data_IF_655668535986
#
_entry.id   IF_655668535986
#
_cell.length_a   1.000
_cell.length_b   1.000
_cell.length_c   1.000
_cell.angle_alpha   90.00
_cell.angle_beta   90.00
_cell.angle_gamma   90.00
#
_symmetry.space_group_name_H-M   'P 1'
#
loop_
_entity.id
_entity.type
_entity.pdbx_description
1 polymer ?
#
# COMPACT_ATOMS: atom_id res chain seq x y z
N UNK A 1 3.62 -10.23 -17.17
CA UNK A 1 4.10 -10.01 -15.14
C UNK A 1 3.37 -9.49 -14.53
N UNK A 2 2.70 -8.37 -14.77
CA UNK A 2 1.74 -7.18 -14.21
C UNK A 2 0.42 -8.52 -13.40
N UNK A 3 0.27 -9.06 -14.66
CA UNK A 3 -1.13 -10.90 -14.28
C UNK A 3 -0.52 -11.55 -13.35
N UNK A 4 0.54 -11.88 -13.16
CA UNK A 4 1.37 -12.76 -12.38
C UNK A 4 1.22 -12.46 -10.77
N UNK A 5 1.59 -10.72 -11.10
CA UNK A 5 1.94 -10.45 -9.70
C UNK A 5 0.04 -10.21 -8.98
N UNK A 6 -1.01 -9.67 -9.85
CA UNK A 6 -2.42 -10.00 -9.61
C UNK A 6 -2.23 -11.17 -9.15
N UNK A 7 -2.67 -12.26 -9.97
CA UNK A 7 -2.76 -13.92 -9.02
C UNK A 7 -2.21 -13.98 -8.00
N UNK A 8 -0.90 -13.47 -7.39
CA UNK A 8 0.05 -13.51 -6.45
C UNK A 8 -1.14 -13.25 -5.29
N UNK A 9 -1.26 -11.85 -5.69
CA UNK A 9 -2.33 -11.05 -4.84
C UNK A 9 -3.55 -11.53 -4.32
N UNK A 10 -3.88 -12.29 -5.22
CA UNK A 10 -5.52 -12.72 -5.11
C UNK A 10 -5.70 -14.37 -4.79
N UNK A 11 -4.62 -14.77 -4.62
CA UNK A 11 -4.22 -16.82 -4.07
C UNK A 11 -4.57 -16.26 -2.59
N UNK A 12 -5.44 -15.68 -1.83
CA UNK A 12 -6.11 -15.77 -0.61
C UNK A 12 -7.12 -15.37 -0.12
N UNK A 13 -7.85 -14.55 -1.40
CA UNK A 13 -8.98 -14.14 -1.10
C UNK A 13 -9.98 -15.29 -2.08
N UNK A 14 -10.88 -15.78 -1.19
CA UNK A 14 -12.03 -16.63 -1.86
C UNK A 14 -13.28 -16.08 -2.12
N UNK A 15 -12.76 -15.07 -1.40
CA UNK A 15 -14.74 -14.22 -1.32
C UNK A 15 -15.09 -13.14 -1.83
N UNK A 16 -14.36 -12.65 -2.83
CA UNK A 16 -14.43 -11.86 -3.32
C UNK A 16 -14.06 -11.76 -4.46
N UNK A 17 -14.85 -11.58 -5.69
CA UNK A 17 -14.48 -11.48 -6.87
C UNK A 17 -13.41 -10.56 -7.74
N UNK A 18 -11.97 -10.70 -6.76
CA UNK A 18 -10.71 -10.18 -7.47
C UNK A 18 -10.27 -10.90 -8.49
N UNK A 19 -10.60 -11.66 -9.14
CA UNK A 19 -10.43 -12.52 -10.17
C UNK A 19 -10.23 -11.85 -11.39
N UNK A 20 -11.25 -10.73 -11.34
CA UNK A 20 -11.06 -9.65 -12.54
C UNK A 20 -10.40 -8.50 -11.99
N UNK A 21 -9.28 -8.29 -12.01
CA UNK A 21 -9.14 -6.87 -11.90
C UNK A 21 -8.65 -5.81 -12.95
N UNK A 22 -9.71 -5.56 -13.97
CA UNK A 22 -9.72 -4.42 -14.72
C UNK A 22 -8.61 -3.30 -15.12
N UNK A 23 -7.37 -3.91 -15.44
CA UNK A 23 -6.37 -2.97 -15.47
C UNK A 23 -6.76 -2.22 -17.27
N UNK A 24 -6.93 -0.28 -16.88
CA UNK A 24 -7.33 0.37 -17.72
C UNK A 24 -5.64 0.77 -18.68
N UNK A 25 -4.54 1.12 -17.75
CA UNK A 25 -3.79 1.38 -18.02
C UNK A 25 -2.32 0.84 -17.43
N UNK A 26 -1.38 0.50 -17.80
CA UNK A 26 0.15 0.65 -17.26
C UNK A 26 1.20 1.54 -17.93
N UNK A 27 1.36 2.35 -16.84
CA UNK A 27 2.87 3.15 -17.42
C UNK A 27 3.97 3.34 -16.60
N UNK A 28 5.50 3.35 -17.28
CA UNK A 28 6.70 3.65 -16.56
C UNK A 28 6.25 5.17 -16.30
N UNK A 29 6.70 5.14 -15.00
CA UNK A 29 6.71 6.70 -14.60
C UNK A 29 8.50 6.31 -13.95
N UNK A 30 8.89 7.98 -13.84
CA UNK A 30 10.39 8.69 -13.50
C UNK A 30 11.29 8.66 -14.38
N UNK A 31 12.38 9.26 -14.23
CA UNK A 31 13.41 8.67 -15.05
C UNK A 31 14.32 7.35 -14.82
N UNK A 32 15.07 7.14 -15.97
CA UNK A 32 15.70 5.87 -16.38
C UNK A 32 17.07 5.95 -15.62
N UNK A 33 17.10 4.88 -14.07
CA UNK A 33 18.97 5.06 -14.31
C UNK A 33 19.31 3.64 -14.51
N UNK A 34 20.32 3.58 -14.45
CA UNK A 34 21.17 2.35 -14.86
C UNK A 34 20.94 1.23 -13.69
N UNK A 35 21.16 2.11 -12.21
CA UNK A 35 20.67 1.09 -11.01
C UNK A 35 19.58 0.45 -10.73
N UNK A 36 18.50 1.43 -10.90
CA UNK A 36 17.00 1.05 -10.61
C UNK A 36 16.04 1.20 -11.83
N UNK A 37 14.93 0.03 -11.91
CA UNK A 37 13.75 0.55 -13.21
C UNK A 37 13.01 0.53 -12.46
N UNK A 38 12.60 2.02 -13.47
CA UNK A 38 11.31 2.71 -13.66
C UNK A 38 10.36 2.40 -13.16
N UNK A 39 9.24 2.71 -12.07
CA UNK A 39 8.61 2.34 -11.27
C UNK A 39 7.54 2.15 -12.54
N UNK A 40 6.44 1.10 -12.08
CA UNK A 40 5.02 0.92 -12.27
C UNK A 40 3.87 1.53 -12.19
N UNK A 41 3.05 2.57 -13.11
CA UNK A 41 2.05 3.01 -12.19
C UNK A 41 0.81 2.22 -13.05
N UNK A 42 -0.31 1.22 -12.17
CA UNK A 42 -1.08 0.45 -12.95
C UNK A 42 -2.31 1.32 -12.38
N UNK A 43 -3.25 2.02 -13.37
CA UNK A 43 -4.51 2.27 -13.28
C UNK A 43 -5.10 1.10 -13.14
N UNK A 44 -6.41 1.35 -12.36
CA UNK A 44 -7.42 -0.59 -12.45
C UNK A 44 -8.27 1.01 -12.56
N UNK A 45 -9.93 0.30 -13.13
CA UNK A 45 -11.46 0.95 -12.82
C UNK A 45 -11.43 1.02 -11.50
N UNK A 46 -11.39 -0.28 -10.99
CA UNK A 46 -12.11 -0.07 -9.54
C UNK A 46 -10.87 0.36 -8.22
N UNK A 47 -11.23 1.47 -7.62
CA UNK A 47 -10.12 1.53 -6.49
C UNK A 47 -10.82 1.02 -5.31
N UNK A 48 -12.12 0.36 -4.79
CA UNK A 48 -12.26 -0.92 -3.83
C UNK A 48 -11.22 -2.40 -3.64
N UNK A 49 -11.13 -2.20 -5.39
CA UNK A 49 -10.53 -3.75 -5.53
C UNK A 49 -8.31 -3.57 -5.29
N UNK A 50 -8.49 -2.11 -5.97
CA UNK A 50 -6.91 -1.34 -5.47
C UNK A 50 -6.66 -1.74 -3.91
N UNK A 51 -7.62 -1.63 -3.10
CA UNK A 51 -7.40 -1.21 -1.73
C UNK A 51 -7.25 -3.10 -1.07
N UNK A 52 -8.19 -4.01 -1.78
CA UNK A 52 -7.67 -5.32 -1.21
C UNK A 52 -5.78 -5.53 -1.67
N UNK A 53 -5.66 -5.86 -2.98
CA UNK A 53 -4.37 -5.70 -3.35
C UNK A 53 -3.56 -4.83 -2.26
N UNK A 54 -3.74 -3.76 -2.26
CA UNK A 54 -2.22 -2.56 -1.47
C UNK A 54 -2.67 -3.51 0.49
N UNK A 55 -3.52 -4.04 0.62
CA UNK A 55 -3.71 -5.14 2.05
C UNK A 55 -3.06 -6.54 1.82
N UNK A 56 -3.17 -6.82 0.85
CA UNK A 56 -2.39 -8.08 0.80
C UNK A 56 -0.96 -8.19 0.04
N UNK A 57 -0.68 -6.98 -0.08
CA UNK A 57 1.05 -6.97 -0.53
C UNK A 57 1.72 -7.54 0.15
N UNK A 58 1.63 -7.86 1.43
CA UNK A 58 2.40 -8.73 2.04
C UNK A 58 2.66 -9.61 1.68
N UNK A 59 1.67 -10.75 0.84
CA UNK A 59 2.01 -12.29 0.36
C UNK A 59 3.02 -12.78 -0.79
N UNK A 60 2.69 -10.60 -1.98
CA UNK A 60 3.45 -10.89 -2.57
C UNK A 60 5.05 -10.63 -1.80
N UNK A 61 5.85 -10.36 -0.99
CA UNK A 61 6.63 -10.11 -0.52
C UNK A 61 7.16 -11.55 0.00
N UNK A 62 6.58 -12.68 0.66
CA UNK A 62 6.27 -14.22 0.71
C UNK A 62 6.75 -14.79 0.01
N UNK A 63 6.04 -14.64 -1.27
CA UNK A 63 6.02 -15.55 -2.41
C UNK A 63 7.26 -16.27 -3.20
N UNK A 64 8.63 -15.51 -2.23
CA UNK A 64 9.94 -15.50 -3.21
C UNK A 64 10.16 -15.53 -4.08
N UNK A 65 9.57 -15.43 -5.10
CA UNK A 65 9.67 -14.76 -6.64
C UNK A 65 9.48 -13.11 -6.91
N UNK A 66 8.86 -12.75 -6.26
CA UNK A 66 8.77 -11.23 -6.16
C UNK A 66 9.24 -10.39 -4.67
N UNK A 67 9.83 -10.91 -3.97
CA UNK A 67 10.23 -10.96 -2.52
C UNK A 67 10.59 -9.39 -2.48
N UNK A 68 11.79 -9.01 -3.43
CA UNK A 68 12.37 -7.62 -3.58
C UNK A 68 11.05 -6.39 -3.96
N UNK A 69 9.80 -7.05 -4.51
CA UNK A 69 9.19 -6.04 -4.86
C UNK A 69 8.58 -5.29 -4.21
N UNK A 70 8.05 -3.85 -3.95
CA UNK A 70 7.40 -3.23 -3.74
C UNK A 70 6.30 -2.90 -4.11
N UNK A 71 5.09 -2.78 -3.41
CA UNK A 71 4.38 -2.13 -4.03
C UNK A 71 3.39 -1.17 -3.04
N UNK A 72 2.93 0.24 -3.36
CA UNK A 72 2.79 1.51 -2.76
C UNK A 72 1.82 1.98 -3.69
N UNK A 73 0.88 2.65 -2.65
CA UNK A 73 0.01 3.44 -3.33
C UNK A 73 0.02 5.15 -3.92
N UNK A 74 -0.12 5.11 -5.11
CA UNK A 74 0.19 6.65 -5.90
C UNK A 74 -0.26 7.73 -4.91
N UNK A 75 0.92 8.33 -3.72
CA UNK A 75 0.14 9.64 -2.75
C UNK A 75 0.85 10.78 -3.82
N UNK A 76 -0.37 11.65 -3.75
CA UNK A 76 0.07 13.51 -4.32
C UNK A 76 1.29 14.31 -3.39
N UNK A 77 1.78 14.44 -4.04
CA UNK A 77 3.16 15.36 -2.87
C UNK A 77 2.36 15.64 -1.35
N UNK A 78 1.26 16.12 -1.46
CA UNK A 78 1.04 16.95 -0.41
C UNK A 78 0.56 15.90 1.06
N UNK A 79 -0.14 14.42 0.28
CA UNK A 79 -0.21 13.22 1.24
C UNK A 79 0.78 12.73 1.61
N UNK A 80 2.23 12.82 0.56
CA UNK A 80 3.26 12.25 1.24
C UNK A 80 3.94 13.05 2.39
N UNK A 81 3.96 14.34 2.08
CA UNK A 81 4.66 15.31 3.29
C UNK A 81 3.80 15.15 4.34
N UNK A 82 2.38 15.15 4.41
CA UNK A 82 1.38 15.03 5.74
C UNK A 82 1.64 13.91 6.13
N UNK A 83 1.99 12.61 5.41
CA UNK A 83 2.17 11.31 6.36
C UNK A 83 3.87 11.51 6.66
N UNK A 84 4.51 12.12 5.58
CA UNK A 84 5.56 11.89 6.36
C UNK A 84 5.80 12.63 7.94
N UNK A 85 5.23 13.50 8.01
CA UNK A 85 5.43 14.76 9.23
C UNK A 85 4.48 13.70 10.64
N UNK A 86 3.44 12.81 10.28
CA UNK A 86 2.64 12.11 10.92
C UNK A 86 3.46 11.24 11.62
N UNK A 87 4.52 10.30 10.64
CA UNK A 87 5.22 9.07 10.57
C UNK A 87 6.23 9.80 11.76
N UNK A 88 6.79 10.87 11.79
CA UNK A 88 7.87 11.05 12.74
C UNK A 88 7.18 11.78 14.46
N UNK A 89 6.16 12.47 13.72
CA UNK A 89 5.83 12.37 15.53
C UNK A 89 5.11 11.18 15.88
N UNK A 90 4.76 10.22 15.09
CA UNK A 90 4.02 8.90 16.00
C UNK A 90 5.14 8.16 15.88
N UNK A 91 6.77 8.57 15.92
CA UNK A 91 7.85 7.55 16.24
C UNK A 91 8.26 8.31 17.66
N UNK A 92 8.40 10.09 17.51
CA UNK A 92 8.73 10.37 18.67
C UNK A 92 7.97 10.37 19.85
N UNK A 93 6.40 10.20 19.83
CA UNK A 93 5.80 10.21 20.91
C UNK A 93 5.30 8.81 21.04
N UNK A 94 5.61 7.46 20.25
CA UNK A 94 6.21 6.31 20.33
C UNK A 94 7.34 6.49 21.55
N UNK A 95 8.47 6.76 21.47
CA UNK A 95 9.72 6.73 21.98
C UNK A 95 9.61 7.36 23.40
N UNK A 96 8.30 8.30 23.51
CA UNK A 96 7.66 8.90 24.69
C UNK A 96 6.79 7.66 25.81
N UNK A 97 6.67 7.18 25.69
CA UNK A 97 6.01 5.67 25.76
C UNK A 97 4.43 5.51 25.36
N UNK A 98 4.42 6.53 24.40
CA UNK A 98 2.22 6.58 24.29
C UNK A 98 2.18 5.72 22.93
N UNK A 99 1.00 4.78 23.26
CA UNK A 99 0.14 3.88 22.86
C UNK A 99 -0.34 4.26 21.42
N UNK A 100 -0.07 4.97 20.43
CA UNK A 100 -0.77 5.42 18.83
C UNK A 100 -0.41 4.77 18.01
N UNK A 101 -1.71 4.60 17.17
CA UNK A 101 -1.14 4.59 15.94
C UNK A 101 -1.68 5.41 14.70
N UNK A 102 -1.07 5.60 13.39
CA UNK A 102 -2.22 6.33 12.41
C UNK A 102 -3.51 6.03 11.98
N UNK A 103 -4.52 6.38 11.78
CA UNK A 103 -5.42 5.84 11.43
C UNK A 103 -6.20 7.07 10.37
N UNK A 104 -7.19 6.37 9.06
CA UNK A 104 -7.58 7.31 8.04
C UNK A 104 -8.80 7.30 8.76
N UNK A 105 -9.13 8.96 8.78
CA UNK A 105 -10.58 8.80 9.56
C UNK A 105 -11.13 10.47 8.47
N UNK A 106 -12.34 9.95 8.33
CA UNK A 106 -12.67 11.30 6.99
C UNK A 106 -11.99 11.51 5.86
N UNK A 107 -11.53 10.85 5.34
CA UNK A 107 -10.95 11.36 4.03
C UNK A 107 -9.38 11.98 4.70
N UNK A 108 -8.76 12.05 5.71
CA UNK A 108 -7.81 12.48 6.02
C UNK A 108 -6.57 11.22 7.50
N UNK A 109 -5.27 10.92 7.19
CA UNK A 109 -4.84 10.50 8.19
C UNK A 109 -4.36 11.14 9.60
N UNK A 110 -5.00 10.55 10.25
CA UNK A 110 -5.10 11.29 11.78
C UNK A 110 -3.86 10.14 13.01
N UNK A 111 -3.11 10.78 14.14
CA UNK A 111 -3.00 10.09 15.09
C UNK A 111 -4.08 9.56 15.91
N UNK A 112 -4.18 8.85 16.18
CA UNK A 112 -5.25 8.16 17.11
C UNK A 112 -4.60 7.65 18.15
N UNK A 113 -4.72 7.67 19.62
CA UNK A 113 -4.39 6.49 20.66
C UNK A 113 -5.10 5.36 20.26
N UNK A 114 -4.17 4.19 20.24
CA UNK A 114 -4.77 2.84 20.26
C UNK A 114 -5.36 1.94 21.52
N UNK A 115 -6.78 1.82 21.19
CA UNK A 115 -7.72 1.32 22.37
C UNK A 115 -6.84 -0.19 22.05
N UNK A 116 -6.93 -0.91 23.36
CA UNK A 116 -6.94 -2.13 23.47
C UNK A 116 -7.72 -2.99 22.87
N UNK A 117 -7.98 -3.91 21.96
CA UNK A 117 -9.39 -4.63 21.84
C UNK A 117 -9.99 -5.36 23.00
N UNK A 118 -11.41 -5.25 22.98
CA UNK A 118 -11.51 -5.80 24.15
C UNK A 118 -11.41 -7.28 23.82
N UNK A 119 -10.75 -8.33 24.86
CA UNK A 119 -10.92 -9.45 24.86
C UNK A 119 -11.95 -10.26 24.48
#
# INVERSE_FOLDING_TARGET
MVNAIINELTNGVSDVDVTSIDIVKVLRVGKSTPDHPRALKVVTSSASKVKIVLKNKASVKNSGRFSTMRIDEDFTEMQRKQLKGLRSDLSRRKENGENITIKYVCGSSTIVKSCKPKN
#
